data_IF_761191001621
#
_entry.id   IF_761191001621
#
_cell.length_a   1.000
_cell.length_b   1.000
_cell.length_c   1.000
_cell.angle_alpha   90.00
_cell.angle_beta   90.00
_cell.angle_gamma   90.00
#
_symmetry.space_group_name_H-M   'P 1'
#
loop_
_entity.id
_entity.type
_entity.pdbx_description
1 polymer ?
#
# COMPACT_ATOMS: atom_id res chain seq x y z
N UNK A 1 -40.00 -25.29 -27.49
CA UNK A 1 -39.08 -25.12 -25.97
C UNK A 1 -38.04 -25.57 -26.15
N UNK A 2 -37.26 -24.08 -26.16
CA UNK A 2 -35.59 -24.25 -25.70
C UNK A 2 -34.85 -24.91 -26.64
N UNK A 3 -33.60 -23.80 -27.42
CA UNK A 3 -32.76 -24.37 -27.76
C UNK A 3 -31.95 -22.95 -26.40
N UNK A 4 -30.81 -23.44 -25.87
CA UNK A 4 -29.88 -22.77 -25.71
C UNK A 4 -28.86 -23.23 -24.54
N UNK A 5 -27.40 -23.75 -24.99
CA UNK A 5 -26.48 -24.16 -24.18
C UNK A 5 -25.22 -24.39 -25.35
N UNK A 6 -25.33 -23.30 -25.44
CA UNK A 6 -24.15 -22.94 -26.04
C UNK A 6 -22.48 -23.22 -25.75
N UNK A 7 -21.35 -24.22 -26.48
CA UNK A 7 -20.58 -24.12 -26.93
C UNK A 7 -19.58 -23.89 -25.26
N UNK A 8 -19.43 -24.30 -24.24
CA UNK A 8 -17.85 -23.42 -23.69
C UNK A 8 -16.96 -24.61 -22.60
N UNK A 9 -16.80 -26.08 -22.78
CA UNK A 9 -16.24 -27.33 -22.52
C UNK A 9 -15.21 -27.72 -23.49
N UNK A 10 -15.17 -27.26 -24.66
CA UNK A 10 -14.48 -28.10 -25.64
C UNK A 10 -12.61 -27.42 -25.66
N UNK A 11 -12.22 -26.71 -25.17
CA UNK A 11 -11.21 -25.66 -25.00
C UNK A 11 -9.98 -26.36 -24.06
N UNK A 12 -10.35 -26.56 -23.19
CA UNK A 12 -9.42 -26.60 -22.25
C UNK A 12 -8.20 -27.74 -22.02
N UNK A 13 -8.67 -29.23 -22.76
CA UNK A 13 -8.23 -30.08 -22.81
C UNK A 13 -7.33 -30.91 -23.98
N UNK A 14 -6.83 -30.15 -25.04
CA UNK A 14 -6.26 -30.37 -25.79
C UNK A 14 -4.72 -29.43 -26.04
N UNK A 15 -4.45 -28.67 -25.44
CA UNK A 15 -3.04 -27.88 -25.30
C UNK A 15 -2.09 -28.67 -24.72
N UNK A 16 -2.52 -29.46 -23.85
CA UNK A 16 -1.03 -30.18 -22.65
C UNK A 16 -0.55 -31.56 -23.18
N UNK A 17 -1.00 -31.99 -24.40
CA UNK A 17 0.03 -33.48 -24.97
C UNK A 17 0.37 -33.50 -26.61
N UNK A 18 0.91 -32.06 -26.73
CA UNK A 18 1.52 -32.02 -28.18
C UNK A 18 3.11 -31.55 -28.00
N UNK A 19 3.67 -31.50 -26.83
CA UNK A 19 5.29 -31.02 -27.00
C UNK A 19 6.20 -32.09 -26.52
N UNK A 20 6.20 -33.07 -27.33
CA UNK A 20 7.23 -33.96 -26.92
C UNK A 20 7.78 -34.50 -28.71
N UNK A 21 9.18 -34.53 -28.79
CA UNK A 21 10.18 -34.85 -30.05
C UNK A 21 10.21 -34.36 -31.41
N UNK A 22 11.54 -33.93 -31.14
CA UNK A 22 12.65 -33.82 -32.29
C UNK A 22 12.42 -33.44 -33.83
N UNK A 23 13.37 -32.82 -33.71
CA UNK A 23 14.08 -32.36 -35.02
C UNK A 23 13.41 -32.59 -36.69
N UNK A 24 14.11 -31.65 -37.38
CA UNK A 24 14.48 -31.45 -38.73
C UNK A 24 14.17 -31.11 -40.19
N UNK A 25 14.58 -30.04 -40.61
CA UNK A 25 14.76 -29.79 -42.14
C UNK A 25 13.52 -29.59 -43.23
N UNK A 26 13.86 -27.65 -43.46
CA UNK A 26 13.98 -27.73 -44.96
C UNK A 26 12.23 -27.52 -45.92
N UNK A 27 12.03 -26.35 -46.60
CA UNK A 27 11.20 -26.01 -47.29
C UNK A 27 10.81 -24.44 -47.50
N UNK A 28 11.18 -23.86 -48.13
CA UNK A 28 10.89 -22.16 -48.88
C UNK A 28 8.95 -22.07 -49.09
N UNK A 29 9.00 -20.47 -48.61
CA UNK A 29 7.80 -20.01 -49.27
C UNK A 29 7.15 -18.57 -48.31
N UNK A 30 7.43 -17.72 -48.76
CA UNK A 30 7.39 -16.11 -48.25
C UNK A 30 6.06 -16.13 -48.20
N UNK A 31 5.52 -15.13 -46.73
CA UNK A 31 4.51 -14.35 -46.29
C UNK A 31 5.44 -13.31 -45.69
N UNK A 32 3.89 -12.05 -45.41
CA UNK A 32 4.74 -11.11 -44.97
C UNK A 32 4.90 -11.27 -43.20
N UNK A 33 5.96 -10.27 -43.00
CA UNK A 33 6.12 -10.09 -41.66
C UNK A 33 4.74 -9.83 -39.93
N UNK A 34 4.85 -10.38 -39.74
CA UNK A 34 3.81 -10.52 -38.52
C UNK A 34 4.78 -9.52 -37.52
N UNK A 35 3.93 -8.59 -36.91
CA UNK A 35 4.23 -7.47 -35.91
C UNK A 35 4.93 -8.16 -35.08
N UNK A 36 6.61 -7.86 -34.15
CA UNK A 36 6.84 -8.45 -33.51
C UNK A 36 6.41 -8.16 -31.90
N UNK A 37 6.06 -9.32 -31.19
CA UNK A 37 5.82 -9.71 -29.85
C UNK A 37 7.10 -9.61 -28.93
N UNK A 38 7.73 -8.31 -28.99
CA UNK A 38 9.07 -7.64 -28.16
C UNK A 38 7.87 -8.87 -26.69
N UNK A 39 8.87 -10.23 -26.55
CA UNK A 39 8.70 -10.90 -24.89
C UNK A 39 8.96 -9.76 -23.90
N UNK A 40 8.07 -9.52 -23.19
CA UNK A 40 7.94 -8.63 -21.74
C UNK A 40 9.08 -9.85 -20.91
N UNK A 41 10.41 -9.24 -20.63
CA UNK A 41 11.22 -10.08 -19.50
C UNK A 41 10.41 -9.77 -18.35
N UNK A 42 10.43 -11.28 -17.52
CA UNK A 42 9.77 -11.15 -16.67
C UNK A 42 10.69 -10.10 -15.62
N UNK A 43 10.46 -9.06 -15.11
CA UNK A 43 11.05 -7.79 -13.98
C UNK A 43 11.15 -8.94 -13.19
N UNK A 44 12.10 -9.33 -12.46
CA UNK A 44 12.66 -9.49 -11.02
C UNK A 44 12.16 -8.71 -10.10
N UNK A 45 11.15 -9.62 -9.45
CA UNK A 45 10.76 -8.49 -8.26
C UNK A 45 11.95 -8.66 -6.71
N UNK A 46 12.96 -7.44 -7.44
CA UNK A 46 13.69 -6.90 -6.57
C UNK A 46 13.44 -5.60 -5.39
N UNK A 47 12.41 -5.41 -4.91
CA UNK A 47 11.52 -4.86 -3.72
C UNK A 47 12.65 -4.56 -2.53
N UNK A 48 13.88 -4.92 -2.82
CA UNK A 48 15.26 -4.14 -1.24
C UNK A 48 14.83 -2.58 -1.78
N UNK A 49 13.71 -2.26 -0.70
CA UNK A 49 13.57 -0.90 -0.08
C UNK A 49 13.26 -1.35 1.30
N UNK A 50 14.57 -1.32 2.08
CA UNK A 50 15.30 -1.17 3.06
C UNK A 50 15.79 1.16 2.91
N UNK A 51 14.58 1.44 2.44
CA UNK A 51 14.90 3.17 2.61
C UNK A 51 13.46 3.09 3.15
N UNK A 52 13.07 2.62 4.63
CA UNK A 52 12.48 3.64 5.92
C UNK A 52 13.58 4.31 5.85
N UNK A 53 13.70 5.39 5.60
CA UNK A 53 15.11 6.87 6.24
C UNK A 53 15.02 6.40 7.66
N UNK A 54 15.92 5.92 8.63
CA UNK A 54 16.52 5.55 9.54
C UNK A 54 15.97 7.14 10.00
N UNK A 55 14.98 7.45 10.36
CA UNK A 55 14.93 8.36 11.38
C UNK A 55 15.28 8.10 13.11
N UNK A 56 16.79 8.60 12.90
CA UNK A 56 17.26 8.29 14.17
C UNK A 56 17.11 9.03 15.28
N UNK A 57 15.79 9.27 15.75
CA UNK A 57 15.21 9.79 16.62
C UNK A 57 15.05 8.64 17.82
N UNK A 58 16.00 8.09 18.37
CA UNK A 58 15.72 6.88 19.30
C UNK A 58 16.30 7.83 20.21
N UNK A 59 14.85 8.37 20.96
CA UNK A 59 14.51 9.41 21.82
C UNK A 59 13.76 8.65 22.90
N UNK A 60 14.43 7.45 23.95
CA UNK A 60 13.73 6.77 24.45
C UNK A 60 12.74 6.88 24.95
N UNK A 61 11.44 5.59 25.26
CA UNK A 61 10.50 5.89 26.67
C UNK A 61 9.70 6.99 26.65
N UNK A 62 9.21 6.89 25.64
CA UNK A 62 7.75 8.67 25.45
C UNK A 62 6.17 7.69 25.40
N UNK A 63 6.61 6.34 25.59
CA UNK A 63 5.09 5.59 25.59
C UNK A 63 3.47 6.39 26.61
N UNK A 64 2.79 7.23 25.88
CA UNK A 64 1.75 7.61 26.56
C UNK A 64 1.30 6.73 27.27
N UNK A 65 0.48 7.05 28.49
CA UNK A 65 -0.20 5.68 29.45
C UNK A 65 -1.41 5.82 28.13
N UNK A 66 -1.83 4.56 27.48
CA UNK A 66 -2.67 4.61 27.17
C UNK A 66 -3.44 2.71 27.69
N UNK A 67 -3.30 2.42 29.10
CA UNK A 67 -4.19 1.69 29.55
C UNK A 67 -5.50 1.36 29.89
N UNK A 68 -5.65 2.90 29.93
CA UNK A 68 -7.47 3.30 29.99
C UNK A 68 -8.53 3.26 28.55
N UNK A 69 -8.29 2.61 27.76
CA UNK A 69 -9.08 3.23 26.56
C UNK A 69 -9.43 2.09 25.88
N UNK A 70 -10.65 1.20 25.36
CA UNK A 70 -10.76 0.62 25.11
C UNK A 70 -10.99 0.86 23.43
N UNK A 71 -11.27 1.90 22.66
CA UNK A 71 -11.29 1.82 21.08
C UNK A 71 -10.13 2.15 20.54
N UNK A 72 -9.55 1.28 19.67
CA UNK A 72 -8.37 1.25 19.18
C UNK A 72 -8.18 1.49 17.31
N UNK A 73 -7.87 2.08 16.83
CA UNK A 73 -7.72 2.59 15.58
C UNK A 73 -6.49 2.77 14.69
N UNK A 74 -6.20 3.16 13.34
CA UNK A 74 -5.32 3.90 12.19
C UNK A 74 -5.58 4.61 11.59
N UNK A 75 -5.61 5.35 11.25
CA UNK A 75 -5.86 6.92 10.18
C UNK A 75 -4.65 6.45 8.92
N UNK A 76 -5.38 6.86 8.08
CA UNK A 76 -4.62 6.77 6.91
C UNK A 76 -4.86 7.96 5.89
N UNK A 77 -4.10 8.71 6.22
CA UNK A 77 -4.75 10.52 5.86
C UNK A 77 -3.98 10.49 4.18
N UNK A 78 -4.67 10.57 3.29
CA UNK A 78 -4.32 10.67 1.45
C UNK A 78 -4.06 12.35 1.35
N UNK A 79 -3.46 12.59 0.42
CA UNK A 79 -3.35 13.51 -0.21
C UNK A 79 -4.21 13.66 -1.88
N UNK A 80 -5.38 14.63 -1.43
CA UNK A 80 -6.13 14.32 -3.03
C UNK A 80 -5.77 15.11 -3.56
N UNK A 81 -4.88 16.38 -3.61
CA UNK A 81 -4.21 17.31 -4.42
C UNK A 81 -3.68 16.62 -5.71
N UNK A 82 -2.48 15.16 -5.29
CA UNK A 82 -1.68 14.70 -6.23
C UNK A 82 -2.78 14.10 -7.51
N UNK A 83 -3.84 14.30 -7.43
CA UNK A 83 -5.24 13.37 -8.14
C UNK A 83 -4.82 11.81 -8.75
N UNK A 84 -4.20 11.29 -7.33
CA UNK A 84 -3.88 9.55 -7.21
C UNK A 84 -5.28 9.03 -7.91
N UNK A 85 -4.58 8.32 -9.02
CA UNK A 85 -5.86 6.94 -9.14
C UNK A 85 -6.42 5.80 -7.63
N UNK A 86 -7.28 5.61 -7.90
CA UNK A 86 -7.99 4.81 -6.80
C UNK A 86 -6.98 4.19 -5.96
N UNK A 87 -6.40 2.79 -7.19
CA UNK A 87 -5.60 1.87 -7.29
C UNK A 87 -4.11 2.46 -6.36
N UNK A 88 -3.94 3.61 -6.86
CA UNK A 88 -2.23 3.97 -6.39
C UNK A 88 -2.91 4.77 -5.03
N UNK A 89 -3.82 5.34 -4.64
CA UNK A 89 -4.22 5.83 -3.67
C UNK A 89 -4.44 4.32 -2.45
N UNK A 90 -5.11 3.69 -2.88
CA UNK A 90 -4.88 1.91 -1.97
C UNK A 90 -3.65 1.40 -1.70
N UNK A 91 -2.89 1.38 -2.60
CA UNK A 91 -1.47 1.12 -2.21
C UNK A 91 -0.85 1.79 -1.53
N UNK A 92 -0.65 3.08 -1.12
CA UNK A 92 0.05 4.06 -1.11
C UNK A 92 -0.41 4.07 0.59
N UNK A 93 -1.96 4.03 0.50
CA UNK A 93 -2.52 3.55 1.86
C UNK A 93 -2.22 2.14 2.69
N UNK A 94 -1.97 0.81 2.05
CA UNK A 94 -1.17 0.09 1.80
C UNK A 94 -0.01 -0.19 3.05
N UNK A 95 0.77 0.55 1.93
CA UNK A 95 2.42 0.85 2.45
C UNK A 95 2.20 1.89 3.98
N UNK A 96 1.45 2.92 4.21
CA UNK A 96 1.36 3.83 5.65
C UNK A 96 0.91 2.63 6.16
N UNK A 97 -0.21 1.70 6.31
CA UNK A 97 -0.49 0.78 7.80
C UNK A 97 0.31 -0.28 7.83
N UNK A 98 1.42 -0.59 6.84
CA UNK A 98 2.90 -1.92 6.89
C UNK A 98 3.58 -0.97 7.63
N UNK A 99 4.32 0.52 7.34
CA UNK A 99 5.18 1.20 8.10
C UNK A 99 4.47 1.25 9.26
N UNK A 100 3.41 2.10 9.77
CA UNK A 100 2.96 1.80 11.26
C UNK A 100 3.09 0.45 12.47
N UNK A 101 2.79 -0.38 11.28
CA UNK A 101 2.41 -1.33 12.13
C UNK A 101 3.93 -2.26 12.55
N UNK A 102 5.19 -1.53 11.77
CA UNK A 102 6.46 -2.13 11.70
C UNK A 102 7.10 -1.36 13.20
N UNK A 103 6.82 -0.18 12.75
CA UNK A 103 7.05 0.82 13.87
C UNK A 103 6.82 0.63 15.06
N UNK A 104 5.14 0.66 15.49
CA UNK A 104 4.40 0.04 16.54
C UNK A 104 5.10 -1.13 17.25
N UNK A 105 5.13 -2.37 16.05
CA UNK A 105 5.85 -3.26 16.83
C UNK A 105 7.22 -3.62 17.60
N UNK A 106 8.11 -2.20 17.10
CA UNK A 106 9.36 -2.10 17.91
C UNK A 106 8.89 -1.07 18.79
N UNK A 107 7.68 0.08 18.68
CA UNK A 107 8.02 1.13 19.62
C UNK A 107 7.15 0.87 21.13
N UNK A 108 6.09 0.36 20.37
CA UNK A 108 4.93 -0.14 21.23
C UNK A 108 4.07 -1.41 20.80
N UNK A 109 4.69 -2.43 21.36
CA UNK A 109 4.04 -3.74 21.31
C UNK A 109 2.44 -3.95 21.97
N UNK A 110 2.71 -3.51 23.20
CA UNK A 110 1.24 -3.83 23.78
C UNK A 110 0.49 -3.20 23.13
N UNK A 111 0.13 -1.45 22.80
CA UNK A 111 -0.96 -0.65 22.05
C UNK A 111 -1.16 -1.29 20.67
N UNK A 112 -0.37 -2.20 20.05
CA UNK A 112 -0.54 -3.17 18.46
C UNK A 112 -1.14 -4.28 19.12
N UNK A 113 -0.80 -4.60 19.68
CA UNK A 113 -1.92 -6.06 20.68
C UNK A 113 -3.26 -5.20 20.96
N UNK A 114 -3.28 -4.58 21.37
CA UNK A 114 -4.70 -3.91 21.77
C UNK A 114 -5.06 -4.18 20.55
N UNK A 115 -4.97 -2.97 19.46
CA UNK A 115 -5.61 -2.65 18.26
C UNK A 115 -5.83 -4.00 17.36
N UNK A 116 -4.85 -5.02 17.48
CA UNK A 116 -5.03 -6.14 16.25
C UNK A 116 -6.12 -7.05 17.16
N UNK A 117 -6.48 -7.12 18.26
CA UNK A 117 -7.49 -7.63 18.93
C UNK A 117 -8.66 -6.98 18.73
N UNK A 118 -8.97 -5.44 18.70
CA UNK A 118 -9.78 -4.84 18.55
C UNK A 118 -10.22 -4.74 16.66
N UNK A 119 -10.07 -5.56 15.94
CA UNK A 119 -10.55 -5.74 14.38
C UNK A 119 -9.52 -5.14 13.37
N UNK A 120 -8.30 -4.37 14.19
CA UNK A 120 -7.68 -3.61 13.02
C UNK A 120 -8.15 -2.70 12.61
N UNK A 121 -8.75 -1.70 12.89
CA UNK A 121 -9.53 -1.03 12.49
C UNK A 121 -8.35 0.33 11.52
N UNK A 122 -9.19 0.76 10.50
CA UNK A 122 -8.03 1.31 9.70
C UNK A 122 -9.39 2.59 8.82
N UNK A 123 -8.72 3.76 9.18
CA UNK A 123 -9.78 4.45 8.69
C UNK A 123 -9.23 5.46 7.50
N UNK A 124 -9.80 5.88 6.22
CA UNK A 124 -9.30 6.33 5.32
C UNK A 124 -9.62 7.68 5.58
N UNK A 125 -9.04 8.85 5.68
CA UNK A 125 -9.01 10.39 5.84
C UNK A 125 -8.17 11.28 4.50
N UNK A 126 -8.94 12.21 4.07
CA UNK A 126 -8.48 13.11 3.19
C UNK A 126 -7.35 14.62 3.99
N UNK A 127 -6.44 14.72 3.39
CA UNK A 127 -5.65 15.75 3.75
C UNK A 127 -6.09 17.03 2.88
N UNK A 128 -6.59 17.84 2.50
CA UNK A 128 -6.82 19.21 1.80
C UNK A 128 -5.12 19.98 1.78
N UNK A 129 -4.39 20.24 0.68
CA UNK A 129 -3.44 21.22 0.90
C UNK A 129 -2.05 20.27 0.60
N UNK A 130 -0.99 21.20 0.77
CA UNK A 130 0.23 20.59 0.35
C UNK A 130 0.99 19.42 1.02
N UNK A 131 2.12 18.96 0.62
CA UNK A 131 3.03 18.64 1.48
C UNK A 131 3.26 18.42 3.22
N UNK A 132 3.10 19.78 3.22
CA UNK A 132 3.80 20.51 4.69
C UNK A 132 2.41 19.83 5.79
N UNK A 133 0.92 20.14 5.29
CA UNK A 133 0.15 19.39 5.82
C UNK A 133 0.16 17.83 6.43
N UNK A 134 1.28 17.14 6.01
CA UNK A 134 0.91 16.01 6.76
C UNK A 134 2.17 15.89 7.34
N UNK A 135 3.85 16.73 7.77
CA UNK A 135 4.37 16.63 8.62
C UNK A 135 3.47 17.63 9.39
N UNK A 136 3.42 18.66 9.85
CA UNK A 136 2.29 19.38 10.36
C UNK A 136 1.46 17.66 11.71
N UNK A 137 0.55 16.99 10.55
CA UNK A 137 -0.45 16.19 11.66
C UNK A 137 0.99 15.37 12.23
N UNK A 138 1.87 14.85 11.66
CA UNK A 138 3.27 13.76 12.17
C UNK A 138 3.60 14.09 13.40
N UNK A 139 4.14 15.87 13.34
CA UNK A 139 4.77 15.93 14.63
C UNK A 139 3.53 16.63 15.79
N UNK A 140 2.45 16.59 15.92
CA UNK A 140 1.38 16.85 16.64
C UNK A 140 1.30 15.21 17.21
N UNK A 141 0.75 14.55 16.27
CA UNK A 141 1.20 12.98 16.66
C UNK A 141 2.01 12.57 17.43
N UNK A 142 3.76 12.52 17.44
CA UNK A 142 4.53 12.63 17.64
C UNK A 142 4.70 13.19 19.33
N UNK A 143 4.03 14.63 19.24
CA UNK A 143 3.78 15.36 20.43
C UNK A 143 2.52 14.05 21.54
N UNK A 144 2.14 13.65 21.35
CA UNK A 144 1.13 12.71 21.97
C UNK A 144 1.60 11.68 22.03
N UNK A 145 2.64 10.88 21.57
CA UNK A 145 3.69 9.87 22.33
C UNK A 145 2.64 8.37 20.78
N UNK A 146 2.33 8.92 19.68
CA UNK A 146 1.52 8.29 18.79
C UNK A 146 3.03 8.14 17.45
N UNK A 147 2.43 6.97 17.19
CA UNK A 147 3.66 6.64 16.18
C UNK A 147 2.54 7.34 14.80
N UNK A 148 3.70 7.65 13.89
CA UNK A 148 3.28 8.02 12.73
C UNK A 148 4.27 8.09 11.81
N UNK A 149 3.63 7.52 10.24
CA UNK A 149 4.59 7.44 9.36
C UNK A 149 4.01 7.67 7.76
N UNK A 150 4.60 8.71 7.40
CA UNK A 150 5.13 9.40 5.88
C UNK A 150 5.43 8.63 4.86
N UNK A 151 4.55 8.64 4.07
CA UNK A 151 4.81 7.46 2.49
C UNK A 151 4.91 8.60 1.76
N UNK A 152 6.66 8.52 0.96
CA UNK A 152 6.93 9.15 -0.48
C UNK A 152 6.40 8.01 -1.65
N UNK A 153 6.11 8.95 -2.78
CA UNK A 153 5.82 8.54 -3.96
C UNK A 153 7.46 8.11 -4.69
N UNK A 154 8.01 6.74 -4.69
CA UNK A 154 9.35 6.51 -5.41
C UNK A 154 9.65 7.26 -6.53
N UNK A 155 8.59 8.00 -6.73
CA UNK A 155 9.12 8.40 -8.52
C UNK A 155 8.42 7.24 -9.89
N UNK A 156 7.85 6.43 -9.14
CA UNK A 156 7.61 5.09 -10.65
C UNK A 156 6.47 6.30 -11.46
N UNK A 157 6.05 7.35 -11.27
CA UNK A 157 4.61 7.55 -11.36
C UNK A 157 4.91 9.44 -11.83
N UNK A 158 3.44 9.64 -12.37
CA UNK A 158 3.59 11.59 -12.87
C UNK A 158 3.54 12.39 -11.82
N UNK A 159 3.24 12.18 -10.57
CA UNK A 159 4.28 12.90 -9.58
C UNK A 159 5.40 13.54 -9.56
N UNK A 160 5.58 14.23 -9.10
CA UNK A 160 7.00 14.53 -8.28
C UNK A 160 7.51 13.40 -7.38
N UNK A 161 8.91 12.95 -8.20
CA UNK A 161 9.43 12.34 -7.47
C UNK A 161 9.65 12.70 -6.39
N UNK A 162 9.94 11.52 -5.47
CA UNK A 162 10.06 12.10 -3.26
C UNK A 162 8.47 12.98 -2.76
N UNK A 163 7.45 12.85 -3.69
CA UNK A 163 6.50 13.69 -2.77
C UNK A 163 5.70 13.00 -1.83
N UNK A 164 5.40 13.49 -0.32
CA UNK A 164 4.78 13.28 0.57
C UNK A 164 3.20 12.49 -0.17
N UNK A 165 2.73 11.33 0.32
CA UNK A 165 1.46 11.02 -0.52
C UNK A 165 0.61 10.58 0.87
N UNK A 166 1.02 9.88 1.54
CA UNK A 166 0.02 9.06 2.60
C UNK A 166 0.88 8.99 3.79
N UNK A 167 -0.21 9.55 5.18
CA UNK A 167 0.84 9.56 6.39
C UNK A 167 -0.39 8.47 6.81
N UNK A 168 0.54 7.58 7.20
CA UNK A 168 -0.27 6.45 8.70
C UNK A 168 -0.55 7.21 9.97
N UNK A 169 -0.60 7.02 10.97
CA UNK A 169 -0.96 7.25 12.30
C UNK A 169 -1.70 6.04 13.20
N UNK A 170 -1.32 6.17 14.38
CA UNK A 170 -1.48 5.05 14.98
C UNK A 170 -1.05 3.34 14.35
N UNK A 171 -1.01 2.19 14.95
CA UNK A 171 -2.45 1.95 15.93
C UNK A 171 -2.34 3.24 17.04
N UNK A 172 -3.58 3.56 17.88
CA UNK A 172 -2.95 3.91 19.04
C UNK A 172 -4.94 4.15 19.41
N UNK A 173 -5.02 4.80 20.67
CA UNK A 173 -6.30 5.13 21.36
C UNK A 173 -7.39 5.74 20.18
N UNK A 174 -8.63 5.78 20.17
CA UNK A 174 -8.91 6.47 18.71
C UNK A 174 -9.40 7.83 19.45
N UNK A 175 -9.54 8.19 20.82
CA UNK A 175 -9.73 9.67 21.16
C UNK A 175 -8.85 10.03 21.19
N UNK A 176 -7.79 9.67 21.20
CA UNK A 176 -5.94 10.49 21.40
C UNK A 176 -6.00 10.41 19.48
N UNK A 177 -6.08 9.58 18.66
CA UNK A 177 -5.91 9.94 17.32
C UNK A 177 -6.69 10.69 16.91
N UNK A 178 -8.32 10.64 17.69
CA UNK A 178 -9.14 12.48 16.78
C UNK A 178 -8.60 13.29 17.64
N UNK A 179 -7.67 13.60 18.43
CA UNK A 179 -7.25 14.98 18.68
C UNK A 179 -6.72 15.50 17.30
N UNK A 180 -5.58 14.11 16.81
CA UNK A 180 -4.76 14.48 15.96
C UNK A 180 -6.09 14.97 14.54
N UNK A 181 -6.63 14.10 14.01
CA UNK A 181 -7.53 13.94 12.25
C UNK A 181 -8.70 13.83 12.65
N UNK A 182 -9.62 14.67 13.64
CA UNK A 182 -10.92 14.25 13.88
C UNK A 182 -11.50 15.19 13.08
N UNK A 183 -11.03 16.35 12.61
CA UNK A 183 -11.47 17.27 11.34
C UNK A 183 -11.45 17.20 10.39
N UNK A 184 -10.70 15.96 9.99
CA UNK A 184 -10.15 15.47 8.70
C UNK A 184 -11.49 15.13 7.96
N UNK A 185 -11.71 14.77 6.51
CA UNK A 185 -13.09 14.56 6.06
C UNK A 185 -12.65 13.25 5.91
N UNK A 186 -13.58 12.03 5.66
CA UNK A 186 -13.35 11.12 4.87
C UNK A 186 -13.12 10.98 3.46
N UNK A 187 -11.72 10.56 2.66
CA UNK A 187 -11.41 9.96 2.01
C UNK A 187 -12.11 9.49 0.44
#
# INVERSE_FOLDING_TARGET
WLASLSALLAGVLAGWLARSRFGGTAGDGDAPPAAGESGAPAASDSWDSDSAGEDSNDGGGGGGDFSGYTEWKMTLVTRTDLGMSRGKSAAQCAHAAVGCYRRAQRADSASLAKWLRTGQQKVALRADGDENRLYELQAIAHSLGLVAVVIHDAGRTQIAAGSATVLGIGPGPSPVIDQVTGHLKLL
#
